data_IF_542893093568
#
_entry.id   IF_542893093568
#
_cell.length_a   1.000
_cell.length_b   1.000
_cell.length_c   1.000
_cell.angle_alpha   90.00
_cell.angle_beta   90.00
_cell.angle_gamma   90.00
#
_symmetry.space_group_name_H-M   'P 1'
#
loop_
_entity.id
_entity.type
_entity.pdbx_description
1 polymer ?
#
# COMPACT_ATOMS: atom_id res chain seq x y z
N UNK A 1 -8.52 10.03 -10.89
CA UNK A 1 -8.47 9.52 -9.16
C UNK A 1 -7.54 9.64 -8.26
N UNK A 2 -6.52 8.93 -9.08
CA UNK A 2 -5.27 8.57 -7.96
C UNK A 2 -4.48 10.20 -7.90
N UNK A 3 -4.61 10.89 -8.98
CA UNK A 3 -3.60 11.99 -8.46
C UNK A 3 -4.81 13.11 -8.32
N UNK A 4 -5.77 13.40 -8.31
CA UNK A 4 -6.85 13.91 -7.80
C UNK A 4 -7.10 14.07 -6.29
N UNK A 5 -7.31 12.41 -5.65
CA UNK A 5 -6.99 12.11 -4.10
C UNK A 5 -5.61 11.43 -3.64
N UNK A 6 -5.13 11.71 -3.64
CA UNK A 6 -3.12 10.89 -3.70
C UNK A 6 -3.15 10.26 -2.10
N UNK A 7 -3.62 11.33 -0.98
CA UNK A 7 -3.42 10.90 0.29
C UNK A 7 -4.94 9.92 0.96
N UNK A 8 -5.54 9.55 -0.08
CA UNK A 8 -6.64 8.68 0.03
C UNK A 8 -6.75 7.23 0.13
N UNK A 9 -6.11 6.50 -0.38
CA UNK A 9 -5.73 5.94 -0.61
C UNK A 9 -4.75 4.87 0.00
N UNK A 10 -5.25 3.65 0.45
CA UNK A 10 -3.87 2.57 1.11
C UNK A 10 -3.47 1.49 0.50
N UNK A 11 -2.71 0.34 0.04
CA UNK A 11 -3.01 -0.97 0.05
C UNK A 11 -2.57 -2.19 1.11
N UNK A 12 -3.28 -3.29 0.61
CA UNK A 12 -2.93 -4.06 1.85
C UNK A 12 -3.47 -5.39 0.68
N UNK A 13 -2.87 -6.53 2.05
CA UNK A 13 -3.15 -8.38 1.38
C UNK A 13 -4.25 -9.12 1.75
N UNK A 14 -5.10 -8.31 2.17
CA UNK A 14 -6.36 -9.09 3.34
C UNK A 14 -6.21 -10.36 3.59
N UNK A 15 -4.95 -10.66 4.15
CA UNK A 15 -4.34 -11.80 4.69
C UNK A 15 -5.29 -12.04 6.07
N UNK A 16 -6.53 -11.79 6.05
CA UNK A 16 -7.28 -12.34 7.50
C UNK A 16 -7.15 -14.09 8.19
N UNK A 17 -6.58 -14.65 7.63
CA UNK A 17 -6.38 -16.34 8.43
C UNK A 17 -4.71 -16.78 7.69
N UNK A 18 -4.70 -17.89 9.06
CA UNK A 18 -3.11 -17.69 8.70
C UNK A 18 -2.92 -18.58 7.44
N UNK A 19 -3.63 -19.22 6.61
CA UNK A 19 -3.34 -20.17 5.06
C UNK A 19 -3.01 -19.38 4.18
N UNK A 20 -3.64 -17.85 4.46
CA UNK A 20 -3.29 -16.91 3.42
C UNK A 20 -1.81 -16.42 2.99
N UNK A 21 -1.14 -16.53 3.89
CA UNK A 21 0.10 -16.34 4.40
C UNK A 21 1.05 -16.52 3.05
N UNK A 22 0.60 -17.30 2.56
CA UNK A 22 1.68 -18.15 1.23
C UNK A 22 1.40 -17.23 -0.03
N UNK A 23 0.19 -16.53 0.23
CA UNK A 23 -0.17 -15.26 -1.27
C UNK A 23 0.01 -14.10 -1.19
N UNK A 24 0.93 -13.64 0.09
CA UNK A 24 1.26 -12.57 0.33
C UNK A 24 2.24 -11.93 -0.17
N UNK A 25 3.73 -12.78 -1.12
CA UNK A 25 4.48 -12.41 -1.83
C UNK A 25 3.80 -12.05 -3.12
N UNK A 26 3.28 -12.75 -4.15
CA UNK A 26 2.03 -12.96 -5.18
C UNK A 26 1.71 -11.37 -5.05
N UNK A 27 0.55 -11.56 -4.16
CA UNK A 27 -0.36 -10.49 -3.76
C UNK A 27 0.83 -8.78 -3.56
N UNK A 28 1.98 -8.87 -2.97
CA UNK A 28 2.84 -7.68 -2.93
C UNK A 28 3.29 -6.96 -4.48
N UNK A 29 3.62 -8.58 -5.09
CA UNK A 29 3.95 -8.54 -6.58
C UNK A 29 3.19 -8.38 -7.60
N UNK A 30 2.06 -8.42 -7.59
CA UNK A 30 1.10 -7.84 -8.15
C UNK A 30 1.10 -6.57 -7.67
N UNK A 31 0.63 -5.88 -6.40
CA UNK A 31 0.44 -4.68 -6.32
C UNK A 31 1.48 -3.39 -6.60
N UNK A 32 2.83 -4.33 -6.60
CA UNK A 32 4.36 -3.48 -7.06
C UNK A 32 4.35 -2.91 -8.82
N UNK A 33 3.57 -3.90 -9.35
CA UNK A 33 3.42 -3.74 -10.69
C UNK A 33 2.39 -2.85 -11.49
N UNK A 34 1.21 -2.86 -10.24
CA UNK A 34 0.07 -1.71 -11.19
C UNK A 34 0.65 -0.24 -10.41
N UNK A 35 1.23 -0.34 -9.08
CA UNK A 35 2.10 1.08 -8.42
C UNK A 35 3.19 1.80 -9.66
N UNK A 36 3.73 0.56 -10.14
CA UNK A 36 4.61 1.19 -11.36
C UNK A 36 4.36 2.01 -12.55
N UNK A 37 3.13 1.99 -13.13
CA UNK A 37 2.52 2.52 -13.78
C UNK A 37 2.09 4.13 -12.98
N UNK A 38 2.42 4.91 -11.71
CA UNK A 38 1.75 5.68 -11.17
C UNK A 38 2.97 6.89 -11.15
N UNK A 39 2.56 8.13 -11.24
CA UNK A 39 3.67 8.92 -10.54
C UNK A 39 4.34 8.91 -9.17
N UNK A 40 5.96 8.52 -8.90
CA UNK A 40 6.66 8.04 -8.24
C UNK A 40 6.24 8.71 -6.59
N UNK A 41 5.91 9.64 -6.69
CA UNK A 41 5.04 10.57 -5.21
C UNK A 41 4.20 10.20 -5.42
N UNK A 42 3.37 9.44 -6.05
CA UNK A 42 1.86 8.91 -5.93
C UNK A 42 2.26 7.46 -5.36
N UNK A 43 2.60 6.70 -6.10
CA UNK A 43 3.18 5.47 -5.59
C UNK A 43 3.55 5.45 -3.89
N UNK A 44 4.63 5.88 -3.88
CA UNK A 44 5.01 6.04 -2.62
C UNK A 44 4.22 6.34 -1.69
N UNK A 45 3.47 7.28 -1.97
CA UNK A 45 2.08 7.65 -0.84
C UNK A 45 0.95 6.39 -0.63
N UNK A 46 0.33 5.87 -1.56
CA UNK A 46 -0.49 4.55 -1.38
C UNK A 46 0.58 3.58 -0.95
N UNK A 47 1.52 3.32 -1.66
CA UNK A 47 2.52 1.77 -1.05
C UNK A 47 2.90 1.92 0.16
N UNK A 48 2.83 3.15 1.20
CA UNK A 48 3.62 3.31 2.32
C UNK A 48 3.28 4.83 3.23
N UNK A 49 3.27 5.59 2.34
CA UNK A 49 3.57 6.77 3.47
C UNK A 49 2.34 7.25 3.97
N UNK A 50 1.46 7.20 3.34
CA UNK A 50 -0.42 7.40 3.98
C UNK A 50 -0.63 6.48 5.13
N UNK A 51 -0.27 5.22 5.43
CA UNK A 51 -0.45 4.68 5.86
C UNK A 51 0.52 4.92 6.68
N UNK A 52 1.72 5.03 6.95
CA UNK A 52 2.60 6.22 8.11
C UNK A 52 1.87 7.15 8.56
N UNK A 53 1.14 8.20 7.83
CA UNK A 53 0.46 9.56 8.26
C UNK A 53 -0.70 9.15 9.38
N UNK A 54 -1.31 8.02 9.09
CA UNK A 54 -2.64 8.11 8.97
C UNK A 54 -2.09 6.99 10.62
N UNK A 55 -1.19 6.19 10.93
CA UNK A 55 -0.86 4.55 11.88
C UNK A 55 0.49 4.71 12.52
N UNK A 56 1.48 5.43 11.84
CA UNK A 56 2.77 5.32 12.26
C UNK A 56 3.47 6.38 13.12
N UNK A 57 2.47 6.73 14.31
CA UNK A 57 3.34 7.17 15.37
C UNK A 57 2.27 6.84 16.57
N UNK A 58 2.67 6.86 18.09
CA UNK A 58 3.71 8.04 18.09
C UNK A 58 4.69 6.58 19.17
N UNK A 59 6.33 6.73 18.77
CA UNK A 59 7.05 6.26 19.84
C UNK A 59 7.75 7.31 20.80
N UNK A 60 7.96 7.44 21.86
CA UNK A 60 8.79 8.33 23.17
C UNK A 60 9.80 8.70 22.02
#
# INVERSE_FOLDING_TARGET
>A
MFSEFPDRFLVGTDSYTPERWHYIPEHAEWSRRWLADLPRDIAERIAWKNGERLFGSPPD
#
